data_IF_607980466923
#
_entry.id   IF_607980466923
#
_cell.length_a   1.000
_cell.length_b   1.000
_cell.length_c   1.000
_cell.angle_alpha   90.00
_cell.angle_beta   90.00
_cell.angle_gamma   90.00
#
_symmetry.space_group_name_H-M   'P 1'
#
loop_
_entity.id
_entity.type
_entity.pdbx_description
1 polymer ?
#
# COMPACT_ATOMS: atom_id res chain seq x y z
N UNK A 1 2.49 6.87 -9.88
CA UNK A 1 3.19 7.54 -8.68
C UNK A 1 3.84 8.67 -9.30
N UNK A 2 3.55 10.11 -8.27
CA UNK A 2 4.86 10.85 -8.65
C UNK A 2 5.50 11.06 -7.45
N UNK A 3 6.91 11.57 -7.45
CA UNK A 3 8.17 11.85 -6.39
C UNK A 3 7.17 12.12 -5.32
N UNK A 4 6.44 13.53 -5.33
CA UNK A 4 5.84 13.56 -4.09
C UNK A 4 5.05 12.43 -3.78
N UNK A 5 3.87 12.24 -4.05
CA UNK A 5 2.74 11.02 -3.75
C UNK A 5 3.72 9.63 -2.97
N UNK A 6 5.32 9.43 -3.27
CA UNK A 6 5.62 8.13 -2.98
C UNK A 6 6.20 9.00 -1.51
N UNK A 7 6.65 10.45 -1.15
CA UNK A 7 7.23 10.51 -0.30
C UNK A 7 6.06 10.86 0.94
N UNK A 8 4.56 11.30 0.71
CA UNK A 8 3.93 11.28 1.69
C UNK A 8 3.07 10.21 1.94
N UNK A 9 3.35 8.94 1.14
CA UNK A 9 3.00 7.73 1.30
C UNK A 9 3.95 7.14 2.30
N UNK A 10 5.40 7.25 2.27
CA UNK A 10 6.51 7.37 3.36
C UNK A 10 5.91 7.84 4.27
N UNK A 11 5.84 8.76 4.22
CA UNK A 11 5.39 9.57 5.87
C UNK A 11 4.10 8.95 6.41
N UNK A 12 3.45 8.80 5.76
CA UNK A 12 1.97 8.14 6.15
C UNK A 12 2.57 6.81 7.16
N UNK A 13 3.02 6.51 6.05
CA UNK A 13 3.89 4.75 6.70
C UNK A 13 4.39 4.93 7.92
N UNK A 14 5.52 5.92 8.39
CA UNK A 14 5.79 6.49 9.40
C UNK A 14 5.18 6.66 10.18
N UNK A 15 4.10 7.68 10.01
CA UNK A 15 3.04 7.78 11.07
C UNK A 15 2.31 6.84 11.88
N UNK A 16 2.03 5.64 11.30
CA UNK A 16 1.04 4.50 11.69
C UNK A 16 1.84 3.93 13.05
N UNK A 17 3.30 4.53 12.80
CA UNK A 17 3.56 3.75 14.42
C UNK A 17 3.72 2.21 14.17
N UNK A 18 3.53 1.28 13.24
CA UNK A 18 3.48 0.40 13.26
C UNK A 18 4.68 -0.07 12.59
N UNK A 19 5.37 -1.14 13.09
CA UNK A 19 6.38 -2.12 12.40
C UNK A 19 6.68 -2.16 10.85
N UNK A 20 7.52 -1.54 9.73
CA UNK A 20 7.47 -1.48 8.38
C UNK A 20 6.76 -3.17 7.73
N UNK A 21 7.22 -4.02 8.46
CA UNK A 21 6.45 -5.55 7.97
C UNK A 21 4.92 -5.52 8.80
N UNK A 22 4.91 -5.48 9.57
CA UNK A 22 3.30 -5.21 10.15
C UNK A 22 2.29 -4.00 9.15
N UNK A 23 2.65 -3.21 8.80
CA UNK A 23 1.69 -2.37 7.57
C UNK A 23 1.73 -3.20 6.13
N UNK A 24 3.17 -3.35 5.60
CA UNK A 24 2.82 -4.72 4.80
C UNK A 24 2.05 -5.62 4.81
N UNK A 25 2.17 -6.90 5.70
CA UNK A 25 1.10 -7.43 5.76
C UNK A 25 -0.36 -7.03 5.88
N UNK A 26 -0.81 -5.92 6.43
CA UNK A 26 -2.28 -5.66 6.80
C UNK A 26 -2.52 -5.13 5.18
N UNK A 27 -1.76 -4.15 4.89
CA UNK A 27 -1.86 -3.87 3.03
C UNK A 27 -2.03 -4.94 2.17
N UNK A 28 -1.27 -6.10 2.01
CA UNK A 28 -1.35 -7.43 1.42
C UNK A 28 -2.93 -8.16 1.50
N UNK A 29 -2.99 -7.90 3.16
CA UNK A 29 -4.69 -8.44 3.40
C UNK A 29 -5.70 -8.04 3.06
N UNK A 30 -5.67 -6.63 3.08
CA UNK A 30 -6.52 -5.79 2.61
C UNK A 30 -6.98 -5.69 1.11
N UNK A 31 -5.79 -5.89 0.20
CA UNK A 31 -5.61 -6.50 -0.95
C UNK A 31 -6.43 -7.10 -1.36
N UNK A 32 -6.21 -8.41 -0.96
CA UNK A 32 -6.41 -10.11 -0.80
C UNK A 32 -8.05 -9.84 -1.00
N UNK A 33 -8.29 -9.29 0.59
CA UNK A 33 -9.87 -8.89 0.57
C UNK A 33 -10.40 -8.40 -0.58
N UNK A 34 -10.34 -6.95 -0.94
CA UNK A 34 -10.78 -6.36 -1.95
C UNK A 34 -10.67 -7.33 -3.37
N UNK A 35 -9.54 -7.99 -3.39
CA UNK A 35 -9.57 -8.71 -4.94
C UNK A 35 -10.83 -10.21 -5.05
N UNK A 36 -10.86 -10.11 -3.87
CA UNK A 36 -11.88 -11.47 -3.49
C UNK A 36 -13.15 -10.96 -3.59
N UNK A 37 -13.69 -10.09 -2.70
CA UNK A 37 -15.14 -9.69 -2.75
C UNK A 37 -15.47 -8.41 -3.54
N UNK A 38 -14.88 -8.31 -4.47
CA UNK A 38 -15.19 -6.87 -5.89
C UNK A 38 -14.33 -7.14 -6.60
N UNK A 39 -13.23 -7.63 -6.83
CA UNK A 39 -12.03 -7.09 -7.56
C UNK A 39 -11.90 -6.30 -8.36
N UNK A 40 -11.15 -5.75 -9.65
CA UNK A 40 -10.90 -4.83 -10.71
C UNK A 40 -12.18 -4.03 -10.79
N UNK A 41 -13.60 -4.85 -11.02
CA UNK A 41 -14.80 -4.12 -11.49
C UNK A 41 -15.07 -3.43 -10.16
N UNK A 42 -14.96 -3.48 -9.10
CA UNK A 42 -15.68 -2.56 -7.71
C UNK A 42 -14.25 -1.75 -7.56
N UNK A 43 -13.26 -2.38 -7.47
CA UNK A 43 -11.60 -1.99 -6.69
C UNK A 43 -10.55 -1.77 -7.48
N UNK A 44 -10.95 -1.05 -8.92
CA UNK A 44 -9.64 -0.97 -9.88
C UNK A 44 -8.63 -0.25 -9.16
N UNK A 45 -8.67 1.22 -8.96
CA UNK A 45 -8.40 2.24 -7.86
C UNK A 45 -8.02 1.53 -7.03
N UNK A 46 -8.61 1.40 -5.51
CA UNK A 46 -8.05 0.86 -4.91
C UNK A 46 -7.01 -0.43 -4.74
N UNK A 47 -6.97 -1.16 -5.98
CA UNK A 47 -6.25 -2.67 -5.67
C UNK A 47 -4.78 -1.55 -6.41
N UNK A 48 -5.01 -1.07 -7.54
CA UNK A 48 -3.51 0.03 -7.85
C UNK A 48 -2.71 0.44 -6.66
N UNK A 49 -3.64 1.26 -5.95
CA UNK A 49 -2.90 2.10 -4.96
C UNK A 49 -2.61 1.34 -3.76
N UNK A 50 -2.63 0.16 -3.67
CA UNK A 50 -2.24 -0.71 -2.49
C UNK A 50 -1.46 -1.47 -3.45
N UNK A 51 -0.92 -2.00 -4.89
CA UNK A 51 -0.11 -2.05 -5.44
C UNK A 51 1.03 -0.93 -5.50
N UNK A 52 0.66 0.28 -5.30
CA UNK A 52 1.66 1.43 -5.33
C UNK A 52 2.33 1.52 -3.82
N UNK A 53 1.38 1.35 -2.79
CA UNK A 53 2.18 1.31 -1.21
C UNK A 53 3.05 0.18 -1.07
N UNK A 54 2.73 -1.05 -1.36
CA UNK A 54 3.19 -2.12 -1.33
C UNK A 54 4.62 -2.28 -1.96
N UNK A 55 5.41 -1.60 -3.51
CA UNK A 55 6.43 -1.23 -3.76
C UNK A 55 6.96 -0.20 -3.48
N UNK A 56 6.47 0.95 -2.32
CA UNK A 56 7.11 1.55 -1.59
C UNK A 56 7.71 0.99 -0.11
N UNK A 57 7.26 0.18 0.42
CA UNK A 57 7.46 -0.30 1.36
C UNK A 57 8.37 -1.70 0.91
N UNK A 58 8.37 -1.74 -0.25
CA UNK A 58 9.48 -2.86 -0.55
C UNK A 58 11.01 -2.23 -1.12
N UNK A 59 10.62 -0.97 -1.29
CA UNK A 59 12.00 -0.34 -1.60
C UNK A 59 12.58 0.23 -0.50
N UNK A 60 14.12 -0.44 -0.58
CA UNK A 60 15.40 0.02 0.93
C UNK A 60 15.20 1.09 1.33
N UNK A 61 15.47 1.23 2.88
CA UNK A 61 15.31 2.59 3.26
C UNK A 61 16.53 3.51 2.91
N UNK A 62 16.56 4.28 3.06
CA UNK A 62 17.68 5.34 1.96
C UNK A 62 18.01 6.22 2.76
#
# INVERSE_FOLDING_TARGET
MSEQAAADLAAAVAALEMPRAGVRRWLEWSKAFCARHGGRRRYAELLDLYDECLAVLDAPER
#
